data_IF_253030083662
#
_entry.id   IF_253030083662
#
_cell.length_a   1.000
_cell.length_b   1.000
_cell.length_c   1.000
_cell.angle_alpha   90.00
_cell.angle_beta   90.00
_cell.angle_gamma   90.00
#
_symmetry.space_group_name_H-M   'P 1'
#
loop_
_entity.id
_entity.type
_entity.pdbx_description
1 polymer ?
#
# COMPACT_ATOMS: atom_id res chain seq x y z
N UNK A 1 6.27 -29.08 9.01
CA UNK A 1 6.22 -28.08 8.30
C UNK A 1 6.45 -26.41 8.87
N UNK A 2 6.78 -25.15 8.60
CA UNK A 2 6.50 -24.27 9.49
C UNK A 2 5.59 -23.65 8.28
N UNK A 3 4.52 -23.13 8.77
CA UNK A 3 2.86 -22.73 7.81
C UNK A 3 3.69 -21.00 7.69
N UNK A 4 3.27 -21.07 6.19
CA UNK A 4 3.93 -19.68 5.40
C UNK A 4 3.39 -18.70 6.16
N UNK A 5 3.74 -17.48 6.14
CA UNK A 5 3.20 -16.31 6.08
C UNK A 5 1.98 -15.57 5.47
N UNK A 6 1.24 -15.02 6.09
CA UNK A 6 0.39 -14.65 5.10
C UNK A 6 0.03 -13.04 5.30
N UNK A 7 0.85 -12.41 3.99
CA UNK A 7 0.39 -11.04 4.01
C UNK A 7 -0.92 -10.54 3.34
N UNK A 8 -1.64 -9.00 3.48
CA UNK A 8 -2.77 -8.41 3.40
C UNK A 8 -2.24 -7.10 2.46
N UNK A 9 -2.79 -6.95 1.41
CA UNK A 9 -2.66 -5.89 0.73
C UNK A 9 -3.72 -5.29 -0.04
N UNK A 10 -3.94 -4.03 0.45
CA UNK A 10 -5.04 -3.09 -0.02
C UNK A 10 -4.53 -2.60 -1.58
N UNK A 11 -6.04 -2.88 -2.29
CA UNK A 11 -5.68 -2.34 -3.95
C UNK A 11 -5.05 -3.07 -4.46
N UNK A 12 -4.42 -4.62 -4.65
CA UNK A 12 -3.62 -5.55 -5.34
C UNK A 12 -3.92 -5.86 -6.35
N UNK A 13 -5.00 -5.49 -6.92
CA UNK A 13 -5.27 -5.80 -7.92
C UNK A 13 -4.54 -5.01 -9.35
N UNK A 14 -3.44 -4.30 -9.09
CA UNK A 14 -2.54 -3.28 -10.69
C UNK A 14 -1.77 -2.42 -9.93
N UNK A 15 -0.95 -1.85 -10.96
CA UNK A 15 0.05 -0.96 -10.40
C UNK A 15 1.03 -1.68 -9.32
N UNK A 16 1.44 -0.23 -8.68
CA UNK A 16 2.17 -0.38 -7.26
C UNK A 16 1.47 -2.07 -6.03
N UNK A 17 0.27 -2.21 -5.83
CA UNK A 17 -0.53 -3.13 -5.02
C UNK A 17 -0.68 -4.68 -5.84
N UNK A 18 -0.68 -4.52 -6.82
CA UNK A 18 -0.03 -6.08 -7.46
C UNK A 18 1.20 -6.67 -7.56
N UNK A 19 2.41 -5.36 -7.99
CA UNK A 19 3.57 -5.82 -7.43
C UNK A 19 4.05 -6.04 -6.39
N UNK A 20 3.74 -5.61 -5.05
CA UNK A 20 3.83 -5.95 -3.81
C UNK A 20 3.46 -7.05 -3.29
N UNK A 21 2.28 -7.56 -4.46
CA UNK A 21 1.26 -8.66 -3.83
C UNK A 21 2.44 -9.85 -4.68
N UNK A 22 3.05 -9.64 -5.56
CA UNK A 22 3.84 -10.56 -6.29
C UNK A 22 5.30 -10.52 -5.51
N UNK A 23 5.84 -9.71 -5.16
CA UNK A 23 7.62 -9.86 -4.46
C UNK A 23 7.23 -10.46 -3.15
N UNK A 24 5.50 -10.66 -2.24
CA UNK A 24 5.70 -11.13 -1.39
C UNK A 24 4.96 -12.55 -1.65
N UNK A 25 5.07 -12.87 -2.77
CA UNK A 25 4.27 -14.26 -3.31
C UNK A 25 5.85 -14.56 -3.51
N UNK A 26 6.85 -14.02 -4.18
CA UNK A 26 8.13 -14.36 -3.90
C UNK A 26 8.92 -14.72 -3.36
N UNK A 27 8.77 -14.26 -1.91
CA UNK A 27 9.29 -14.35 -0.90
C UNK A 27 8.31 -15.64 -0.19
N UNK A 28 8.14 -16.24 -0.85
CA UNK A 28 7.62 -17.73 -0.25
C UNK A 28 6.25 -17.58 1.01
N UNK A 29 5.31 -15.67 0.82
CA UNK A 29 4.32 -15.92 1.93
C UNK A 29 2.84 -15.74 0.81
N UNK A 30 2.11 -16.71 1.41
CA UNK A 30 0.36 -16.71 1.35
C UNK A 30 -0.09 -14.80 1.03
N UNK A 31 -0.97 -14.83 -0.07
CA UNK A 31 -1.24 -13.46 0.04
C UNK A 31 -2.80 -13.43 -0.04
N UNK A 32 -3.15 -12.26 0.63
CA UNK A 32 -4.67 -11.94 0.57
C UNK A 32 -4.19 -10.34 -0.08
N UNK A 33 -5.37 -9.91 -0.83
CA UNK A 33 -5.50 -8.56 -1.36
C UNK A 33 -7.08 -8.23 -1.40
N UNK A 34 -6.79 -7.04 -1.32
CA UNK A 34 -8.75 -6.35 -2.14
C UNK A 34 -8.39 -5.68 -3.35
N UNK A 35 -9.37 -5.67 -4.19
CA UNK A 35 -9.92 -5.13 -5.09
C UNK A 35 -11.00 -4.01 -5.08
N UNK A 36 -11.29 -3.34 -5.96
CA UNK A 36 -12.52 -2.19 -6.09
C UNK A 36 -13.46 -2.67 -6.55
N UNK A 37 -13.58 -2.90 -8.16
CA UNK A 37 -14.19 -2.87 -9.02
C UNK A 37 -14.07 -4.12 -10.09
N UNK A 38 -12.66 -4.12 -10.54
CA UNK A 38 -12.33 -4.82 -11.28
C UNK A 38 -11.89 -6.65 -11.19
N UNK A 39 -12.73 -7.41 -11.07
CA UNK A 39 -12.66 -9.09 -10.83
C UNK A 39 -11.76 -9.59 -11.22
N UNK A 40 -11.88 -9.18 -12.96
CA UNK A 40 -11.39 -10.12 -13.94
C UNK A 40 -9.51 -9.47 -13.35
N UNK A 41 -9.50 -8.25 -13.15
CA UNK A 41 -7.83 -8.06 -12.60
C UNK A 41 -7.28 -8.72 -11.59
N UNK A 42 -8.38 -8.99 -10.06
CA UNK A 42 -8.01 -9.52 -9.34
C UNK A 42 -7.73 -11.16 -9.50
N UNK A 43 -8.86 -11.77 -10.20
CA UNK A 43 -8.61 -12.73 -10.97
C UNK A 43 -7.48 -13.31 -11.36
N UNK A 44 -6.97 -12.23 -12.55
CA UNK A 44 -5.46 -12.71 -12.86
C UNK A 44 -4.27 -12.46 -12.08
N UNK A 45 -3.99 -11.58 -11.02
CA UNK A 45 -3.21 -11.28 -10.23
C UNK A 45 -2.93 -12.66 -9.44
N UNK A 46 -4.72 -12.99 -8.92
CA UNK A 46 -4.32 -14.16 -8.00
C UNK A 46 -3.87 -15.52 -8.63
N UNK A 47 -4.01 -15.48 -9.71
CA UNK A 47 -3.64 -16.66 -10.69
C UNK A 47 -1.97 -16.42 -10.77
N UNK A 48 -1.67 -15.41 -11.11
CA UNK A 48 -0.56 -15.06 -10.93
C UNK A 48 0.59 -15.55 -9.45
N UNK A 49 0.08 -15.10 -8.54
CA UNK A 49 0.72 -15.58 -7.07
C UNK A 49 0.56 -16.85 -7.05
N UNK A 50 -0.22 -17.32 -7.55
CA UNK A 50 -0.54 -19.02 -7.32
C UNK A 50 0.52 -19.93 -7.66
N UNK A 51 0.53 -19.42 -9.12
CA UNK A 51 1.90 -19.69 -10.16
C UNK A 51 3.33 -19.54 -9.80
N UNK A 52 3.60 -18.97 -8.37
CA UNK A 52 4.77 -19.04 -7.65
C UNK A 52 4.47 -20.18 -6.56
N UNK A 53 3.78 -20.69 -6.31
CA UNK A 53 3.61 -21.58 -5.66
C UNK A 53 3.27 -21.53 -3.91
N UNK A 54 2.80 -20.54 -4.10
CA UNK A 54 2.00 -19.38 -2.70
C UNK A 54 0.23 -19.83 -2.57
N UNK A 55 -0.31 -19.54 -1.65
CA UNK A 55 -1.95 -19.57 -1.75
C UNK A 55 -2.17 -18.21 -1.88
N UNK A 56 -2.98 -17.70 -3.06
CA UNK A 56 -3.92 -16.48 -2.67
C UNK A 56 -5.37 -16.14 -2.92
N UNK A 57 -5.71 -15.11 -2.53
CA UNK A 57 -7.23 -14.67 -2.16
C UNK A 57 -7.82 -13.66 -2.85
N UNK A 58 -8.83 -13.17 -3.43
CA UNK A 58 -8.74 -11.56 -3.78
C UNK A 58 -10.13 -11.54 -3.03
N UNK A 59 -10.11 -10.64 -2.31
CA UNK A 59 -11.64 -9.82 -1.68
C UNK A 59 -11.62 -8.52 -2.04
N UNK A 60 -13.26 -8.31 -2.45
CA UNK A 60 -13.75 -6.82 -2.86
C UNK A 60 -13.44 -6.19 -1.52
N UNK A 61 -13.37 -4.61 -1.75
CA UNK A 61 -13.24 -3.64 -0.96
C UNK A 61 -13.55 -2.22 -1.38
N UNK A 62 -14.21 -1.16 -0.76
CA UNK A 62 -14.09 -0.05 -1.16
C UNK A 62 -13.56 0.52 -0.20
N UNK A 63 -12.27 0.88 -0.20
CA UNK A 63 -11.56 1.92 0.88
C UNK A 63 -12.00 3.22 1.48
N UNK A 64 -13.43 3.74 0.69
CA UNK A 64 -14.02 5.09 1.70
C UNK A 64 -14.89 4.67 2.36
N UNK A 65 -15.68 3.29 2.11
CA UNK A 65 -16.65 3.10 2.70
C UNK A 65 -16.36 2.48 4.40
N UNK A 66 -16.95 3.41 4.79
CA UNK A 66 -16.03 2.78 6.29
C UNK A 66 -17.04 1.60 6.66
N UNK A 67 -18.86 1.83 6.58
CA UNK A 67 -19.78 0.85 6.77
C UNK A 67 -19.41 -0.41 6.20
N UNK A 68 -18.85 -0.27 5.70
CA UNK A 68 -18.41 -1.94 5.19
C UNK A 68 -17.07 -2.70 5.79
N UNK A 69 -16.31 -2.15 6.95
CA UNK A 69 -15.15 -2.51 7.55
C UNK A 69 -15.43 -3.48 8.28
N UNK A 70 -16.18 -3.51 9.26
CA UNK A 70 -16.78 -4.97 9.78
C UNK A 70 -17.14 -5.74 9.19
N UNK A 71 -17.97 -5.90 7.87
CA UNK A 71 -18.28 -7.19 7.53
C UNK A 71 -16.50 -7.85 6.45
N UNK A 72 -16.36 -6.87 6.25
CA UNK A 72 -15.23 -7.01 5.36
C UNK A 72 -13.71 -7.82 6.15
N UNK A 73 -13.88 -7.14 7.90
CA UNK A 73 -12.63 -7.93 8.04
C UNK A 73 -13.40 -9.32 9.01
N UNK A 74 -14.48 -9.34 8.79
CA UNK A 74 -15.44 -10.78 9.52
C UNK A 74 -15.25 -11.78 7.87
N UNK A 75 -15.05 -11.08 6.70
CA UNK A 75 -14.99 -12.31 5.81
C UNK A 75 -13.57 -12.50 5.31
N UNK A 76 -12.20 -11.66 5.81
CA UNK A 76 -11.20 -11.83 5.89
C UNK A 76 -10.91 -12.65 7.05
N UNK A 77 -11.22 -12.87 8.06
CA UNK A 77 -11.22 -13.99 9.13
C UNK A 77 -11.68 -15.00 8.87
N UNK A 78 -12.87 -15.06 7.50
CA UNK A 78 -13.45 -16.71 7.63
C UNK A 78 -12.53 -16.95 6.51
N UNK A 79 -11.67 -16.06 5.81
CA UNK A 79 -10.79 -16.93 4.51
C UNK A 79 -9.59 -17.05 4.94
N UNK A 80 -9.07 -16.10 6.45
CA UNK A 80 -8.13 -16.73 7.20
C UNK A 80 -8.17 -17.87 7.41
N UNK A 81 -9.16 -18.47 8.33
CA UNK A 81 -10.09 -19.76 8.78
C UNK A 81 -9.53 -20.99 7.88
N UNK A 82 -11.00 -20.31 6.72
CA UNK A 82 -10.85 -21.71 6.10
C UNK A 82 -10.35 -21.95 4.74
N UNK A 83 -9.23 -21.15 4.00
CA UNK A 83 -8.16 -21.23 2.74
C UNK A 83 -7.17 -21.56 3.54
N UNK A 84 -6.81 -20.74 4.63
CA UNK A 84 -4.78 -20.96 5.39
C UNK A 84 -4.96 -21.62 6.62
N UNK A 85 -6.06 -21.81 6.76
CA UNK A 85 -6.10 -22.48 8.62
C UNK A 85 -5.41 -21.40 9.63
N UNK A 86 -6.04 -20.51 9.61
CA UNK A 86 -4.77 -19.67 10.26
C UNK A 86 -5.94 -18.51 10.93
N UNK A 87 -6.00 -17.97 12.05
CA UNK A 87 -6.47 -16.68 12.45
C UNK A 87 -5.76 -15.36 12.24
N UNK A 88 -5.12 -15.44 12.17
CA UNK A 88 -4.20 -13.70 11.58
C UNK A 88 -3.35 -14.35 10.77
N UNK A 89 -2.73 -12.21 10.79
CA UNK A 89 -2.02 -11.95 9.03
C UNK A 89 -0.33 -11.99 10.12
N UNK A 90 0.43 -12.21 9.37
CA UNK A 90 1.43 -11.67 9.26
C UNK A 90 2.29 -10.11 9.00
N UNK A 91 1.52 -9.38 8.10
CA UNK A 91 1.77 -8.41 7.44
C UNK A 91 0.20 -7.68 6.94
N UNK A 92 0.02 -6.48 7.35
CA UNK A 92 -1.01 -5.88 6.40
C UNK A 92 -0.41 -4.28 5.60
N UNK A 93 -0.51 -4.66 4.87
CA UNK A 93 -0.08 -3.33 3.71
C UNK A 93 -1.16 -2.34 2.93
N UNK A 94 -1.29 -1.06 3.96
CA UNK A 94 -2.37 0.11 3.38
C UNK A 94 -1.60 0.56 1.76
N UNK A 95 -2.25 0.08 0.96
CA UNK A 95 -1.37 0.66 -0.42
C UNK A 95 -2.72 1.18 -1.27
N UNK A 96 -3.75 0.50 -0.96
CA UNK A 96 -5.26 0.97 -1.73
C UNK A 96 -5.06 2.70 -2.16
N UNK A 97 -5.37 2.76 -3.18
CA UNK A 97 -5.35 4.87 -3.05
C UNK A 97 -5.64 5.44 -5.08
N UNK A 98 -5.97 6.14 -4.97
CA UNK A 98 -6.07 7.25 -6.21
C UNK A 98 -5.88 8.58 -6.39
N UNK A 99 -5.30 9.03 -7.53
CA UNK A 99 -4.91 10.72 -7.42
C UNK A 99 -5.64 11.69 -8.05
N UNK A 100 -6.36 12.73 -7.06
CA UNK A 100 -6.68 13.73 -7.83
C UNK A 100 -6.06 15.13 -7.69
N UNK A 101 -5.35 15.71 -8.98
CA UNK A 101 -4.73 16.61 -8.88
C UNK A 101 -5.05 18.08 -9.92
N UNK A 102 -5.50 19.39 -8.82
CA UNK A 102 -5.98 19.99 -8.99
C UNK A 102 -5.13 21.26 -7.97
N UNK A 103 -5.22 22.43 -8.80
CA UNK A 103 -4.86 24.07 -8.26
C UNK A 103 -5.41 23.87 -7.03
N UNK A 104 -4.29 24.44 -6.12
CA UNK A 104 -5.25 24.88 -4.73
C UNK A 104 -6.74 25.34 -4.63
N UNK A 105 -6.27 26.44 -5.82
CA UNK A 105 -8.36 27.17 -5.89
C UNK A 105 -8.72 26.80 -6.46
N UNK A 106 -8.88 25.44 -6.94
CA UNK A 106 -9.90 24.80 -7.99
C UNK A 106 -10.31 23.31 -7.27
N UNK A 107 -9.28 23.12 -6.26
CA UNK A 107 -9.56 22.03 -5.50
C UNK A 107 -10.65 22.52 -4.10
N UNK A 108 -12.40 21.47 -4.94
CA UNK A 108 -13.56 21.01 -4.34
C UNK A 108 -13.58 21.06 -2.92
N UNK A 109 -14.34 20.90 -2.08
CA UNK A 109 -14.79 19.81 -0.81
C UNK A 109 -15.01 18.73 -1.19
N UNK A 110 -15.06 18.45 -2.05
CA UNK A 110 -15.81 17.09 -2.55
C UNK A 110 -13.99 16.21 -2.86
N UNK A 111 -13.67 17.11 -3.52
CA UNK A 111 -11.90 16.53 -4.09
C UNK A 111 -11.53 16.15 -3.22
N UNK A 112 -11.00 17.36 -1.56
CA UNK A 112 -10.77 16.87 -0.83
C UNK A 112 -10.86 15.79 0.21
N UNK A 113 -12.61 15.13 0.14
CA UNK A 113 -13.48 14.74 0.97
C UNK A 113 -12.78 13.35 0.44
N UNK A 114 -12.68 13.37 -0.82
CA UNK A 114 -12.50 11.68 -1.55
C UNK A 114 -10.93 11.39 -1.14
N UNK A 115 -9.98 12.36 -1.15
CA UNK A 115 -8.57 11.88 -0.90
C UNK A 115 -8.27 11.85 0.59
N UNK A 116 -9.24 12.61 1.14
CA UNK A 116 -9.27 12.22 2.92
C UNK A 116 -9.61 10.60 2.58
N UNK A 117 -10.85 10.45 2.71
CA UNK A 117 -11.42 9.12 3.13
C UNK A 117 -10.50 7.89 2.32
N UNK A 118 -10.01 8.28 1.33
CA UNK A 118 -9.79 6.89 0.69
C UNK A 118 -8.00 6.82 1.10
N UNK A 119 -7.16 8.58 1.42
CA UNK A 119 -5.62 8.24 1.51
C UNK A 119 -5.26 8.09 3.20
N UNK A 120 -6.25 8.41 4.01
CA UNK A 120 -6.18 8.74 5.67
C UNK A 120 -7.37 8.00 6.64
N UNK A 121 -8.84 8.29 6.41
CA UNK A 121 -9.88 7.99 6.77
C UNK A 121 -9.95 6.35 6.93
N UNK A 122 -9.80 6.27 5.50
CA UNK A 122 -10.13 4.46 5.05
C UNK A 122 -8.99 3.65 6.00
N UNK A 123 -7.57 4.35 5.46
CA UNK A 123 -6.49 3.47 6.09
C UNK A 123 -6.35 3.27 7.64
N UNK A 124 -6.63 4.35 8.10
CA UNK A 124 -7.09 4.77 10.38
C UNK A 124 -8.49 3.53 10.79
N UNK A 125 -9.43 3.75 10.14
CA UNK A 125 -10.25 3.17 10.69
C UNK A 125 -9.83 1.26 9.99
N UNK A 126 -9.25 1.39 8.93
CA UNK A 126 -9.34 -0.27 8.30
C UNK A 126 -8.67 -1.06 9.08
N UNK A 127 -7.29 -0.15 9.08
CA UNK A 127 -6.41 -0.95 10.11
C UNK A 127 -6.38 -1.28 11.55
N UNK A 128 -7.51 0.00 12.16
CA UNK A 128 -7.76 -0.57 13.51
C UNK A 128 -8.71 -1.78 13.56
N UNK A 129 -9.50 -1.83 12.72
CA UNK A 129 -10.54 -2.92 12.55
C UNK A 129 -10.04 -4.24 12.73
N UNK A 130 -8.24 -4.01 12.05
CA UNK A 130 -7.30 -5.18 11.61
C UNK A 130 -7.08 -5.66 12.80
N UNK A 131 -6.33 -4.49 13.81
CA UNK A 131 -5.55 -4.98 14.93
C UNK A 131 -5.48 -6.47 15.28
N UNK A 132 -6.73 -7.08 15.59
CA UNK A 132 -7.71 -7.93 16.66
C UNK A 132 -6.84 -9.38 15.51
N UNK A 133 -6.80 -9.39 14.12
CA UNK A 133 -6.58 -10.14 13.24
C UNK A 133 -4.86 -9.95 12.57
N UNK A 134 -4.39 -9.56 13.10
CA UNK A 134 -2.87 -8.84 13.16
C UNK A 134 -1.94 -9.58 14.35
N UNK A 135 -1.09 -10.45 14.23
CA UNK A 135 -0.66 -11.36 15.01
C UNK A 135 0.61 -10.39 15.98
N UNK A 136 0.83 -10.66 17.23
CA UNK A 136 1.80 -10.41 17.57
C UNK A 136 3.30 -10.74 16.71
N UNK A 137 4.27 -9.48 17.03
CA UNK A 137 5.57 -9.35 15.82
C UNK A 137 5.01 -9.34 14.62
N UNK A 138 4.27 -8.93 14.09
CA UNK A 138 3.37 -8.61 13.01
C UNK A 138 4.37 -7.17 12.31
N UNK A 139 3.85 -6.99 11.03
CA UNK A 139 3.86 -5.66 10.23
C UNK A 139 3.17 -5.05 9.76
N UNK A 140 3.20 -3.54 9.90
CA UNK A 140 1.94 -2.62 8.84
C UNK A 140 3.20 -1.75 7.68
N UNK A 141 2.54 -1.89 6.88
CA UNK A 141 3.55 -0.96 5.64
C UNK A 141 2.31 0.16 5.44
N UNK A 142 2.81 1.69 5.33
CA UNK A 142 1.82 2.14 4.70
C UNK A 142 2.35 2.81 3.45
N UNK A 143 1.72 3.41 2.77
CA UNK A 143 2.06 3.82 1.14
C UNK A 143 2.31 5.04 1.63
N UNK A 144 3.05 5.95 1.62
CA UNK A 144 3.37 7.40 1.58
C UNK A 144 3.27 8.18 0.08
N UNK A 145 4.13 8.83 0.24
CA UNK A 145 4.51 9.38 -1.35
C UNK A 145 5.61 10.68 -1.19
N UNK A 146 6.67 10.59 -2.06
CA UNK A 146 7.67 11.45 -2.13
C UNK A 146 6.80 13.38 -1.96
N UNK A 147 5.77 13.07 -2.16
CA UNK A 147 4.78 14.33 -2.10
C UNK A 147 4.80 15.12 -0.78
N UNK A 148 4.91 13.92 0.20
CA UNK A 148 5.06 14.50 1.71
C UNK A 148 6.08 15.35 2.02
N UNK A 149 7.18 15.18 0.85
CA UNK A 149 8.63 15.78 1.50
C UNK A 149 8.68 16.75 0.43
N UNK A 150 8.63 16.86 -0.45
CA UNK A 150 8.58 17.94 -1.50
C UNK A 150 7.26 18.04 -2.64
N UNK A 151 7.17 19.32 -2.84
CA UNK A 151 5.66 19.86 -3.20
C UNK A 151 6.08 20.56 -4.36
N UNK A 152 5.16 19.86 -5.29
CA UNK A 152 4.31 20.03 -6.85
C UNK A 152 3.39 20.73 -6.83
N UNK A 153 2.68 21.61 -7.91
CA UNK A 153 1.24 22.21 -7.95
C UNK A 153 0.53 21.35 -8.31
N UNK A 154 -0.81 21.57 -7.76
CA UNK A 154 -1.73 20.91 -7.68
C UNK A 154 -1.72 19.48 -7.21
N UNK A 155 -1.37 19.34 -6.28
CA UNK A 155 -0.47 18.18 -5.70
C UNK A 155 -1.17 18.30 -4.09
N UNK A 156 -1.52 19.41 -3.36
CA UNK A 156 -1.64 19.77 -1.64
C UNK A 156 -2.63 19.17 -1.30
N UNK A 157 -3.89 18.92 -1.93
CA UNK A 157 -4.96 17.69 -1.06
C UNK A 157 -4.33 16.07 -0.95
N UNK A 158 -3.95 15.75 -2.00
CA UNK A 158 -3.16 14.38 -1.38
C UNK A 158 -1.94 14.07 -0.74
N UNK A 159 -0.91 14.98 -1.24
CA UNK A 159 -0.06 15.21 -0.44
C UNK A 159 0.05 15.55 0.95
N UNK A 160 -1.37 16.33 1.56
CA UNK A 160 -1.57 16.46 2.41
C UNK A 160 -2.57 15.74 3.61
N UNK A 161 -2.62 14.07 2.83
CA UNK A 161 -3.08 12.61 3.47
C UNK A 161 -1.71 12.43 3.29
N UNK A 162 -0.77 12.31 2.27
CA UNK A 162 0.38 11.35 2.66
C UNK A 162 1.15 11.66 3.76
N UNK A 163 1.36 13.05 3.95
CA UNK A 163 1.95 13.40 5.29
C UNK A 163 0.89 13.04 6.46
N UNK A 164 -0.21 13.38 6.64
CA UNK A 164 -0.61 12.48 7.43
C UNK A 164 -0.81 11.29 7.96
N UNK A 165 -0.30 10.45 6.86
CA UNK A 165 -0.10 8.92 7.02
C UNK A 165 1.56 8.64 7.87
N UNK A 166 2.61 9.41 7.70
CA UNK A 166 3.59 9.40 7.82
C UNK A 166 3.72 9.83 9.23
N UNK A 167 2.86 10.56 10.09
CA UNK A 167 2.42 10.56 11.43
C UNK A 167 2.18 9.88 12.03
N UNK A 168 0.55 9.40 11.43
CA UNK A 168 0.05 8.14 11.41
C UNK A 168 0.61 6.93 12.22
N UNK A 169 1.95 6.59 11.10
CA UNK A 169 2.44 4.97 11.62
C UNK A 169 3.50 5.27 12.68
N UNK A 170 4.38 6.77 12.70
CA UNK A 170 4.83 6.71 13.92
C UNK A 170 3.88 6.64 15.16
N UNK A 171 2.63 6.85 15.55
CA UNK A 171 2.02 6.64 16.63
C UNK A 171 1.56 4.80 16.52
N UNK A 172 1.27 4.52 15.28
CA UNK A 172 0.73 3.19 15.35
C UNK A 172 2.24 2.23 15.91
N UNK A 173 3.93 2.82 15.30
CA UNK A 173 4.77 1.84 16.03
C UNK A 173 4.74 1.87 17.57
N UNK A 174 4.05 3.05 18.02
CA UNK A 174 4.95 3.05 19.33
C UNK A 174 3.77 3.04 20.28
N UNK A 175 2.15 2.74 19.87
CA UNK A 175 1.04 2.43 20.54
C UNK A 175 1.25 0.53 20.12
N UNK A 176 1.51 0.00 19.22
CA UNK A 176 1.53 -0.87 19.04
C UNK A 176 2.77 -1.95 19.23
N UNK A 177 3.93 -1.33 19.54
CA UNK A 177 5.63 -2.03 20.20
C UNK A 177 5.94 -2.72 21.05
N UNK A 178 4.57 -2.65 22.25
CA UNK A 178 4.28 -3.60 23.32
C UNK A 178 3.86 -5.25 23.13
N UNK A 179 3.15 -5.00 21.47
CA UNK A 179 2.68 -6.26 20.53
C UNK A 179 3.68 -7.12 19.72
N UNK A 180 5.04 -5.76 19.70
CA UNK A 180 5.95 -5.93 19.03
C UNK A 180 5.77 -6.16 17.44
N UNK A 181 4.85 -5.39 17.03
CA UNK A 181 4.02 -5.10 15.47
C UNK A 181 4.96 -4.17 15.10
N UNK A 182 5.56 -4.27 14.25
CA UNK A 182 6.56 -2.98 13.70
C UNK A 182 5.51 -2.17 12.92
N UNK A 183 5.59 -1.20 12.26
CA UNK A 183 5.01 0.02 11.27
C UNK A 183 6.08 1.29 10.53
N UNK A 184 6.17 1.12 9.47
CA UNK A 184 7.07 1.30 8.57
C UNK A 184 6.01 2.73 7.44
N UNK A 185 6.52 3.05 6.79
CA UNK A 185 6.20 3.83 5.59
C UNK A 185 7.08 3.92 4.38
N UNK A 186 6.66 3.47 2.96
CA UNK A 186 7.33 3.90 1.82
C UNK A 186 6.59 4.30 1.27
N UNK A 187 7.33 5.58 0.78
CA UNK A 187 7.00 6.36 0.25
C UNK A 187 8.02 6.70 -1.53
N UNK A 188 6.80 6.29 -2.46
CA UNK A 188 7.53 5.87 -3.76
C UNK A 188 7.38 7.80 -4.21
N UNK A 189 8.59 7.47 -5.29
CA UNK A 189 8.75 8.39 -6.33
C UNK A 189 7.72 8.85 -7.57
N UNK A 190 7.65 9.02 -8.61
CA UNK A 190 6.95 9.21 -9.65
C UNK A 190 7.35 7.76 -10.40
N UNK A 191 6.22 7.28 -10.68
CA UNK A 191 6.22 5.52 -10.68
C UNK A 191 5.09 6.00 -12.08
N UNK A 192 5.45 4.71 -13.38
CA UNK A 192 5.06 4.59 -14.26
C UNK A 192 4.02 3.61 -14.42
N UNK A 193 2.74 3.63 -13.66
CA UNK A 193 0.99 3.26 -13.59
C UNK A 193 0.25 3.44 -13.92
N UNK A 194 -1.21 2.89 -13.94
CA UNK A 194 -2.26 3.41 -14.33
C UNK A 194 -2.54 4.56 -13.21
N UNK A 195 -1.96 5.11 -11.71
CA UNK A 195 -2.51 5.84 -11.21
C UNK A 195 -2.33 7.52 -11.41
N UNK A 196 -3.73 8.02 -10.80
CA UNK A 196 -3.38 9.54 -11.70
C UNK A 196 -3.80 9.95 -13.18
N UNK A 197 -4.06 8.44 -13.48
CA UNK A 197 -4.28 8.69 -15.08
C UNK A 197 -3.50 8.12 -16.31
N UNK A 198 -2.53 7.77 -15.53
CA UNK A 198 -1.30 7.01 -16.63
C UNK A 198 -0.21 7.97 -16.61
N UNK A 199 -0.07 8.88 -16.67
CA UNK A 199 0.40 10.43 -17.11
C UNK A 199 2.12 10.03 -16.53
N UNK A 200 2.38 9.91 -15.57
CA UNK A 200 3.70 9.29 -15.65
C UNK A 200 4.51 8.24 -16.74
N UNK A 201 3.57 7.14 -17.12
CA UNK A 201 3.55 6.25 -17.99
C UNK A 201 3.06 6.25 -19.26
N UNK A 202 2.83 7.22 -19.54
CA UNK A 202 2.34 7.87 -21.25
C UNK A 202 2.39 9.34 -21.86
N UNK A 203 3.11 10.06 -20.77
CA UNK A 203 3.24 11.46 -21.25
C UNK A 203 5.08 11.45 -21.16
N UNK A 204 5.66 11.48 -22.45
CA UNK A 204 6.85 11.35 -22.68
C UNK A 204 7.88 12.81 -22.16
N UNK A 205 6.99 13.80 -22.12
CA UNK A 205 7.65 15.47 -21.73
C UNK A 205 7.79 15.50 -20.04
N UNK A 206 6.36 14.64 -19.35
CA UNK A 206 6.61 14.70 -17.84
C UNK A 206 7.61 13.45 -17.87
N UNK A 207 7.87 12.38 -18.44
CA UNK A 207 9.03 11.23 -18.14
C UNK A 207 10.18 11.91 -18.20
N UNK A 208 10.25 12.73 -19.39
CA UNK A 208 11.98 13.46 -19.21
C UNK A 208 12.02 14.25 -18.02
N UNK A 209 11.15 14.86 -17.92
CA UNK A 209 10.62 16.34 -16.68
C UNK A 209 11.63 15.51 -15.75
N UNK A 210 10.59 14.39 -15.10
CA UNK A 210 10.92 13.49 -13.72
C UNK A 210 12.06 12.34 -13.79
N UNK A 211 13.19 12.41 -14.98
CA UNK A 211 14.11 11.79 -15.31
C UNK A 211 15.03 12.75 -14.43
N UNK A 212 15.25 13.84 -15.53
CA UNK A 212 16.00 14.97 -15.07
C UNK A 212 16.14 15.51 -13.57
N UNK A 213 15.18 15.23 -12.81
CA UNK A 213 15.14 15.39 -11.08
C UNK A 213 14.89 14.39 -10.42
N UNK A 214 15.61 13.34 -10.93
CA UNK A 214 15.74 11.78 -10.14
C UNK A 214 17.75 11.04 -10.52
N UNK A 215 18.18 11.09 -9.39
CA UNK A 215 18.73 10.91 -9.51
C UNK A 215 19.68 9.31 -10.73
N UNK A 216 18.88 8.51 -10.19
CA UNK A 216 18.56 7.25 -11.04
C UNK A 216 18.50 7.41 -12.69
N UNK A 217 18.21 8.87 -12.87
CA UNK A 217 17.68 9.21 -14.44
C UNK A 217 16.62 8.54 -15.07
N UNK A 218 15.64 8.41 -14.55
CA UNK A 218 14.40 7.63 -15.20
C UNK A 218 13.24 7.51 -13.99
N UNK A 219 11.86 7.24 -14.72
CA UNK A 219 10.83 7.08 -14.21
C UNK A 219 11.03 5.91 -13.58
N UNK A 220 10.66 5.84 -12.21
CA UNK A 220 10.22 4.39 -11.39
C UNK A 220 9.03 3.76 -11.91
N UNK A 221 9.53 2.58 -11.85
CA UNK A 221 8.38 1.25 -12.41
C UNK A 221 7.88 0.86 -11.04
N UNK A 222 6.92 -0.52 -11.31
CA UNK A 222 6.02 -0.78 -9.90
C UNK A 222 7.02 -1.75 -9.37
N UNK A 223 7.97 -2.70 -10.06
CA UNK A 223 9.05 -3.39 -9.40
C UNK A 223 10.31 -3.10 -8.55
N UNK A 224 10.51 -1.29 -8.78
CA UNK A 224 11.03 -0.74 -7.96
C UNK A 224 10.64 -0.81 -6.69
N UNK A 225 9.81 -1.12 -6.32
CA UNK A 225 8.53 -0.69 -4.71
C UNK A 225 7.94 -1.69 -4.25
N UNK A 226 7.61 -3.32 -4.53
CA UNK A 226 7.44 -3.74 -4.22
C UNK A 226 8.30 -4.71 -3.50
N UNK A 227 9.73 -4.57 -3.81
CA UNK A 227 10.81 -5.03 -3.10
C UNK A 227 11.10 -4.63 -1.95
N UNK A 228 10.83 -3.25 -1.95
CA UNK A 228 11.13 -2.86 -0.42
C UNK A 228 9.99 -3.28 0.46
N UNK A 229 8.91 -3.32 0.13
CA UNK A 229 7.52 -3.56 0.73
C UNK A 229 7.53 -5.08 1.01
N UNK A 230 8.16 -5.26 0.50
CA UNK A 230 8.46 -7.62 1.00
C UNK A 230 9.66 -7.24 1.88
N UNK A 231 10.52 -6.27 1.92
CA UNK A 231 11.53 -6.62 2.94
C UNK A 231 11.00 -6.09 4.01
N UNK A 232 10.26 -4.58 4.22
CA UNK A 232 9.44 -4.71 5.42
C UNK A 232 9.02 -5.54 6.04
N UNK A 233 8.18 -6.85 5.38
CA UNK A 233 7.02 -7.54 5.76
C UNK A 233 7.93 -8.93 6.10
N UNK A 234 9.26 -9.01 5.97
CA UNK A 234 10.25 -9.95 6.25
C UNK A 234 10.90 -9.64 7.82
N UNK A 235 11.48 -10.98 7.95
CA UNK A 235 11.84 -10.98 9.62
C UNK A 235 13.85 -10.32 9.27
N UNK A 236 13.91 -9.98 8.09
CA UNK A 236 15.08 -8.98 7.69
C UNK A 236 14.82 -7.61 7.97
N UNK A 237 14.11 -7.11 8.32
CA UNK A 237 13.47 -5.66 8.91
C UNK A 237 12.94 -5.95 10.21
N UNK A 238 13.25 -6.75 11.27
CA UNK A 238 12.80 -6.62 12.70
C UNK A 238 13.37 -5.67 13.73
N UNK A 239 14.41 -4.94 13.23
CA UNK A 239 14.55 -3.58 13.93
C UNK A 239 14.17 -2.45 13.61
N UNK A 240 13.30 -2.92 12.44
CA UNK A 240 13.10 -1.27 11.92
C UNK A 240 11.46 -0.81 11.86
N UNK A 241 11.17 0.24 12.67
CA UNK A 241 9.77 0.42 12.99
C UNK A 241 10.07 1.98 13.22
N UNK A 242 8.90 2.81 12.90
CA UNK A 242 8.49 4.13 12.67
C UNK A 242 9.32 4.46 11.23
N UNK A 243 9.79 4.26 10.58
CA UNK A 243 10.76 4.54 9.37
C UNK A 243 10.10 5.30 8.53
N UNK A 244 10.62 6.18 7.49
CA UNK A 244 10.16 6.52 6.62
C UNK A 244 11.20 5.80 5.61
N UNK A 245 10.95 5.09 4.41
CA UNK A 245 11.57 4.66 3.29
C UNK A 245 11.32 5.11 2.24
N UNK A 246 12.27 6.58 1.57
CA UNK A 246 11.99 6.89 0.28
C UNK A 246 12.47 5.72 -0.82
N UNK A 247 11.37 5.35 -2.06
CA UNK A 247 11.83 4.51 -2.77
C UNK A 247 11.47 5.72 -3.96
N UNK A 248 12.32 6.68 -3.89
CA UNK A 248 12.28 7.40 -5.36
C UNK A 248 13.37 7.94 -6.60
N UNK A 249 14.41 6.83 -6.49
CA UNK A 249 15.48 6.73 -7.53
C UNK A 249 16.35 7.78 -6.85
N UNK A 250 16.26 8.70 -5.54
CA UNK A 250 16.30 10.04 -5.63
C UNK A 250 16.02 11.13 -6.04
N UNK A 251 14.93 11.40 -5.96
CA UNK A 251 13.98 12.64 -6.29
C UNK A 251 14.50 13.69 -5.68
N UNK A 252 14.67 14.40 -6.51
CA UNK A 252 15.12 15.89 -5.86
C UNK A 252 16.17 16.08 -4.38
N UNK A 253 17.10 15.43 -4.22
CA UNK A 253 18.35 15.23 -3.35
C UNK A 253 19.25 16.16 -3.85
#
# INVERSE_FOLDING_TARGET
MQKRKIAFVSGGSRGLGRDMALNLAANQQDVIFSYHQNKAAADQVKSEIEALGVQAHAIQLDSRDLSSFDNFIDQLSSILKNHFDRNQLDAWVNNAGTGIYKPFVETSEADFDEMMNIHFKGVYFLTQKALPIIKDGGSIVNISSGLARFSFPGSSAYASMKGAIEVFTRYLAKELGPRGIRANVVAPGAIATDFGGGSNRDDEQKRQHIANITALGRVGEAEDIGSVVAFLCSEASHWLTAQRIEASGGTLI
#
